data_IF_018754598943
#
_entry.id   IF_018754598943
#
_cell.length_a   1.000
_cell.length_b   1.000
_cell.length_c   1.000
_cell.angle_alpha   90.00
_cell.angle_beta   90.00
_cell.angle_gamma   90.00
#
_symmetry.space_group_name_H-M   'P 1'
#
loop_
_entity.id
_entity.type
_entity.pdbx_description
1 polymer ?
#
# COMPACT_ATOMS: atom_id res chain seq x y z
N UNK A 1 19.92 13.74 11.81
CA UNK A 1 18.57 12.43 12.04
C UNK A 1 17.64 12.59 11.13
N UNK A 2 17.36 14.26 11.13
CA UNK A 2 16.10 14.56 10.41
C UNK A 2 15.59 14.16 9.17
N UNK A 3 16.69 14.39 8.10
CA UNK A 3 17.38 14.28 6.92
C UNK A 3 17.32 13.02 6.63
N UNK A 4 18.11 12.34 7.00
CA UNK A 4 17.97 10.90 7.04
C UNK A 4 16.57 9.84 6.99
N UNK A 5 15.99 10.32 8.05
CA UNK A 5 14.76 9.90 8.03
C UNK A 5 13.53 10.03 6.70
N UNK A 6 13.92 11.61 6.65
CA UNK A 6 13.18 12.19 5.35
C UNK A 6 13.24 11.28 4.30
N UNK A 7 14.78 11.23 3.73
CA UNK A 7 15.31 10.92 2.46
C UNK A 7 15.38 9.15 2.22
N UNK A 8 14.95 8.24 3.60
CA UNK A 8 15.36 7.03 3.61
C UNK A 8 13.51 6.61 3.65
N UNK A 9 12.53 7.39 4.33
CA UNK A 9 11.06 6.88 4.70
C UNK A 9 10.31 6.96 3.18
N UNK A 10 11.13 8.92 2.15
CA UNK A 10 10.09 8.87 1.16
C UNK A 10 10.35 7.53 0.34
N UNK A 11 11.58 6.61 -0.52
CA UNK A 11 11.75 6.07 -1.41
C UNK A 11 10.97 4.81 -0.72
N UNK A 12 11.31 4.18 0.26
CA UNK A 12 10.80 3.56 0.76
C UNK A 12 9.17 3.22 0.45
N UNK A 13 8.19 4.55 1.10
CA UNK A 13 7.14 4.66 0.36
C UNK A 13 6.42 4.41 -1.42
N UNK A 14 7.67 4.96 -1.86
CA UNK A 14 7.58 5.23 -3.40
C UNK A 14 7.49 4.09 -3.97
N UNK A 15 8.43 2.61 -3.51
CA UNK A 15 9.10 1.97 -3.91
C UNK A 15 8.13 0.70 -3.66
N UNK A 16 7.40 0.68 -2.57
CA UNK A 16 5.97 0.11 -2.38
C UNK A 16 4.69 0.39 -2.35
N UNK A 17 4.57 1.78 -3.02
CA UNK A 17 3.31 2.02 -4.38
C UNK A 17 3.80 1.69 -5.63
N UNK A 18 4.98 1.55 -6.10
CA UNK A 18 5.02 1.16 -7.34
C UNK A 18 5.00 -0.54 -7.31
N UNK A 19 5.33 -1.00 -6.51
CA UNK A 19 4.98 -3.05 -6.00
C UNK A 19 3.67 -3.00 -6.37
N UNK A 20 2.85 -2.28 -5.03
CA UNK A 20 1.59 -2.68 -5.24
C UNK A 20 0.70 -2.16 -6.55
N UNK A 21 0.98 -1.36 -7.09
CA UNK A 21 0.38 -0.76 -8.50
C UNK A 21 0.69 -1.94 -9.69
N UNK A 22 1.55 -2.78 -9.63
CA UNK A 22 2.58 -3.82 -10.58
C UNK A 22 1.57 -4.79 -10.25
N UNK A 23 1.26 -5.27 -9.26
CA UNK A 23 0.56 -6.62 -8.72
C UNK A 23 -0.89 -5.95 -8.76
N UNK A 24 -1.16 -4.86 -8.75
CA UNK A 24 -2.64 -4.43 -8.96
C UNK A 24 -3.04 -4.63 -10.33
N UNK A 25 -2.20 -4.27 -10.85
CA UNK A 25 -2.41 -4.28 -12.35
C UNK A 25 -2.21 -5.58 -12.63
N UNK A 26 -1.40 -6.45 -12.67
CA UNK A 26 -1.79 -7.55 -12.87
C UNK A 26 -3.08 -8.90 -12.77
N UNK A 27 -3.69 -8.17 -11.10
CA UNK A 27 -5.08 -8.28 -10.66
C UNK A 27 -6.06 -8.24 -11.99
N UNK A 28 -6.06 -6.91 -12.34
CA UNK A 28 -7.18 -6.11 -12.85
C UNK A 28 -6.84 -6.68 -14.08
N UNK A 29 -5.94 -6.95 -14.93
CA UNK A 29 -5.85 -7.54 -16.62
C UNK A 29 -6.37 -8.49 -16.44
N UNK A 30 -6.41 -9.97 -15.46
CA UNK A 30 -6.81 -10.94 -15.38
C UNK A 30 -8.67 -11.14 -14.84
N UNK A 31 -9.36 -10.28 -13.74
CA UNK A 31 -10.28 -10.10 -13.66
C UNK A 31 -11.35 -8.78 -14.42
N UNK A 32 -10.72 -8.58 -15.10
CA UNK A 32 -11.06 -7.30 -16.23
C UNK A 32 -12.92 -7.15 -16.43
N UNK A 33 -13.76 -6.87 -15.54
CA UNK A 33 -14.65 -6.63 -15.66
C UNK A 33 -15.59 -7.50 -14.84
N UNK A 34 -15.11 -8.01 -14.10
CA UNK A 34 -15.68 -8.66 -12.23
C UNK A 34 -15.46 -8.08 -11.43
N UNK A 35 -16.58 -8.30 -10.61
CA UNK A 35 -16.35 -7.52 -9.43
C UNK A 35 -15.46 -7.75 -8.37
N UNK A 36 -14.81 -8.40 -8.24
CA UNK A 36 -13.46 -9.14 -7.89
C UNK A 36 -12.01 -8.20 -8.38
N UNK A 37 -12.13 -7.76 -9.92
CA UNK A 37 -11.38 -6.43 -10.64
C UNK A 37 -11.94 -5.07 -9.99
N UNK A 38 -13.09 -4.93 -9.48
CA UNK A 38 -13.00 -3.51 -9.22
C UNK A 38 -12.70 -3.63 -7.71
N UNK A 39 -13.45 -4.24 -7.03
CA UNK A 39 -12.67 -4.08 -5.74
C UNK A 39 -11.33 -3.84 -5.24
N UNK A 40 -10.60 -4.73 -6.46
CA UNK A 40 -8.90 -4.73 -6.08
C UNK A 40 -8.16 -3.35 -6.62
N UNK A 41 -9.01 -3.06 -7.59
CA UNK A 41 -8.52 -2.15 -8.59
C UNK A 41 -8.95 -0.44 -7.33
N UNK A 42 -10.25 -0.62 -6.54
CA UNK A 42 -10.14 0.41 -5.53
C UNK A 42 -9.12 0.39 -4.28
N UNK A 43 -8.96 -0.73 -3.72
CA UNK A 43 -8.77 -1.82 -2.15
C UNK A 43 -6.82 -0.92 -3.31
N UNK A 44 -6.14 -1.39 -4.41
CA UNK A 44 -4.89 -0.63 -4.50
C UNK A 44 -4.58 1.13 -4.60
N UNK A 45 -6.30 1.73 -4.92
CA UNK A 45 -5.63 2.74 -5.10
C UNK A 45 -6.42 3.77 -3.81
N UNK A 46 -6.96 3.20 -2.66
CA UNK A 46 -7.21 3.22 -1.36
C UNK A 46 -5.87 3.44 -0.72
N UNK A 47 -5.13 2.56 -0.77
CA UNK A 47 -3.87 2.25 -0.43
C UNK A 47 -2.44 2.88 -0.92
N UNK A 48 -2.60 3.81 -2.19
CA UNK A 48 -1.83 4.53 -2.53
C UNK A 48 -2.08 5.72 -1.49
N UNK A 49 -3.50 6.36 -1.59
CA UNK A 49 -3.85 7.41 -1.08
C UNK A 49 -3.33 7.30 0.50
N UNK A 50 -3.72 6.49 1.47
CA UNK A 50 -3.02 6.21 2.55
C UNK A 50 -1.75 6.01 2.78
N UNK A 51 -1.10 5.61 1.82
CA UNK A 51 0.57 5.77 2.17
C UNK A 51 0.87 7.13 1.79
N UNK A 52 0.37 7.68 0.91
CA UNK A 52 1.23 9.23 0.68
C UNK A 52 0.67 10.28 1.62
N UNK A 53 -0.85 10.26 2.57
CA UNK A 53 -1.27 10.91 3.58
C UNK A 53 -0.38 10.21 4.82
N UNK A 54 0.33 9.07 4.92
CA UNK A 54 0.56 8.96 6.35
C UNK A 54 2.37 9.57 6.00
N UNK A 55 3.08 9.69 4.29
CA UNK A 55 3.75 10.18 4.42
C UNK A 55 3.85 11.89 4.29
N UNK A 56 3.19 12.43 3.90
CA UNK A 56 2.97 13.67 4.16
C UNK A 56 2.85 13.97 5.61
N UNK A 57 1.90 13.35 6.79
CA UNK A 57 1.65 13.69 8.14
C UNK A 57 2.57 13.26 8.80
N UNK A 58 4.15 12.13 8.68
CA UNK A 58 4.70 12.09 9.26
C UNK A 58 6.45 12.66 9.13
N UNK A 59 6.02 13.62 7.48
CA UNK A 59 6.68 14.90 7.42
C UNK A 59 6.33 15.81 8.00
N UNK A 60 5.19 16.37 8.19
CA UNK A 60 4.95 17.04 9.30
C UNK A 60 5.23 17.30 10.95
N UNK A 61 4.77 16.08 11.24
CA UNK A 61 5.24 15.43 12.46
C UNK A 61 6.88 15.74 13.04
N UNK A 62 7.54 15.25 11.76
CA UNK A 62 9.02 15.42 11.67
C UNK A 62 9.59 16.74 12.27
N UNK A 63 8.94 17.71 11.26
CA UNK A 63 9.52 19.17 11.17
C UNK A 63 9.04 19.79 12.46
N UNK A 64 7.92 19.58 13.38
CA UNK A 64 7.27 19.79 14.28
C UNK A 64 7.93 19.80 15.76
N UNK A 65 8.26 18.04 15.98
CA UNK A 65 8.53 18.05 16.87
C UNK A 65 9.31 16.24 16.93
N UNK A 66 10.46 16.10 16.39
CA UNK A 66 10.95 14.69 16.68
C UNK A 66 10.70 13.88 17.47
N UNK A 67 10.26 14.04 18.53
CA UNK A 67 9.95 13.06 19.87
C UNK A 67 8.39 12.87 19.11
N UNK A 68 7.74 13.69 19.16
CA UNK A 68 6.11 13.41 18.80
C UNK A 68 5.93 12.48 18.01
N UNK A 69 6.91 13.27 16.87
CA UNK A 69 7.29 11.95 15.27
C UNK A 69 7.15 10.59 15.75
N UNK A 70 7.99 10.77 16.19
CA UNK A 70 8.72 8.91 16.45
C UNK A 70 7.35 8.04 17.31
N UNK A 71 6.75 8.82 18.36
CA UNK A 71 5.69 8.56 19.40
C UNK A 71 4.51 7.66 18.33
N UNK A 72 4.17 9.02 17.49
CA UNK A 72 2.80 8.87 16.64
C UNK A 72 3.22 8.38 15.43
N UNK A 73 4.20 8.72 14.84
CA UNK A 73 4.25 8.05 13.28
C UNK A 73 4.66 6.30 13.21
N UNK A 74 5.48 5.83 14.03
CA UNK A 74 5.95 4.41 14.42
C UNK A 74 4.70 3.96 14.68
N UNK A 75 3.95 4.08 15.18
CA UNK A 75 2.43 3.03 15.68
C UNK A 75 1.78 3.21 14.28
N UNK A 76 1.37 4.33 13.92
CA UNK A 76 0.36 4.20 12.80
C UNK A 76 1.51 4.11 11.48
N UNK A 77 2.36 3.66 11.59
CA UNK A 77 3.11 3.13 10.32
C UNK A 77 3.19 1.50 10.30
N UNK A 78 3.02 1.17 11.51
CA UNK A 78 3.09 -0.34 11.98
C UNK A 78 1.89 -0.82 11.48
N UNK A 79 0.70 0.10 11.89
CA UNK A 79 -0.94 -0.56 11.79
C UNK A 79 -1.30 -0.36 10.23
N UNK A 80 -0.06 0.72 9.86
CA UNK A 80 -0.92 0.88 7.95
C UNK A 80 -0.35 -0.16 7.36
N UNK A 81 0.98 -0.86 7.99
CA UNK A 81 2.00 -1.81 7.27
C UNK A 81 1.28 -3.57 7.14
N UNK A 82 1.24 -3.67 8.59
CA UNK A 82 0.04 -4.83 8.59
C UNK A 82 -1.35 -4.78 7.96
N UNK A 83 -1.86 -3.30 7.54
CA UNK A 83 -3.20 -3.17 6.87
C UNK A 83 -2.30 -4.08 4.97
N UNK A 84 -1.36 -3.10 4.94
CA UNK A 84 -0.79 -3.51 3.92
C UNK A 84 -0.70 -4.62 3.10
N UNK A 85 0.44 -5.34 4.48
CA UNK A 85 0.33 -6.91 4.06
C UNK A 85 -0.87 -8.01 4.02
N UNK A 86 -1.85 -7.30 4.56
CA UNK A 86 -3.39 -8.25 4.64
C UNK A 86 -3.80 -8.04 3.35
N UNK A 87 -3.76 -6.98 2.86
CA UNK A 87 -4.20 -6.08 1.08
C UNK A 87 -3.98 -6.99 0.43
N UNK A 88 -2.19 -6.79 0.33
CA UNK A 88 -1.32 -8.16 -0.97
C UNK A 88 -1.90 -9.61 -0.89
N UNK A 89 -1.93 -9.87 0.46
CA UNK A 89 -2.51 -11.55 0.54
C UNK A 89 -3.91 -11.40 0.00
N UNK A 90 -4.86 -10.26 0.15
CA UNK A 90 -5.78 -10.64 -0.22
C UNK A 90 -6.36 -10.59 -1.62
N UNK A 91 -5.21 -9.81 -2.40
CA UNK A 91 -5.54 -9.43 -3.69
C UNK A 91 -4.54 -10.37 -4.86
N UNK A 92 -3.10 -11.43 -3.93
CA UNK A 92 -2.86 -12.21 -4.23
C UNK A 92 -4.17 -13.67 -4.81
N UNK A 93 -4.47 -13.86 -2.96
CA UNK A 93 -5.35 -15.13 -3.09
C UNK A 93 -6.47 -14.73 -4.41
N UNK A 94 -7.36 -13.63 -4.30
CA UNK A 94 -8.16 -13.35 -5.79
C UNK A 94 -7.72 -13.47 -6.82
N UNK A 95 -6.45 -13.28 -6.84
CA UNK A 95 -5.48 -13.60 -8.07
C UNK A 95 -5.42 -15.03 -8.53
N UNK A 96 -4.90 -15.59 -7.30
CA UNK A 96 -4.81 -17.39 -7.59
C UNK A 96 -6.58 -17.75 -8.04
N UNK A 97 -7.24 -17.19 -7.20
CA UNK A 97 -8.57 -17.97 -7.39
C UNK A 97 -9.18 -17.51 -8.82
N UNK A 98 -8.90 -15.75 -9.11
CA UNK A 98 -9.50 -15.84 -10.85
C UNK A 98 -8.81 -16.43 -11.72
N UNK A 99 -7.60 -17.12 -11.64
CA UNK A 99 -6.85 -17.55 -12.55
C UNK A 99 -6.85 -19.21 -12.41
N UNK A 100 -7.50 -19.77 -11.33
CA UNK A 100 -8.05 -20.95 -11.49
C UNK A 100 -9.02 -21.26 -12.25
N UNK A 101 -10.12 -20.13 -12.41
CA UNK A 101 -11.46 -20.13 -12.83
C UNK A 101 -11.27 -20.02 -14.30
N UNK A 102 -9.88 -19.33 -14.71
CA UNK A 102 -10.30 -19.21 -16.20
C UNK A 102 -9.45 -20.34 -16.56
N UNK A 103 -8.67 -21.00 -15.87
CA UNK A 103 -7.73 -22.26 -16.87
C UNK A 103 -8.50 -23.23 -16.49
N UNK A 104 -9.25 -23.25 -15.92
CA UNK A 104 -10.64 -24.85 -16.17
C UNK A 104 -11.23 -24.44 -17.33
N UNK A 105 -11.38 -24.00 -18.15
CA UNK A 105 -11.75 -24.02 -19.54
C UNK A 105 -11.16 -24.93 -20.56
#
# INVERSE_FOLDING_TARGET
MRNVILFVGWPILVVGSVFIFIKGKGVYGLVKGSLIGKISKTLVYTMLVEMYSLGIVATFFLYYSLKIALYVVIPVFIVWFINFVVAVKVLTYATDEAKKMAGSN
#
